data_IF_977033791345
#
_entry.id   IF_977033791345
#
_cell.length_a   1.000
_cell.length_b   1.000
_cell.length_c   1.000
_cell.angle_alpha   90.00
_cell.angle_beta   90.00
_cell.angle_gamma   90.00
#
_symmetry.space_group_name_H-M   'P 1'
#
loop_
_entity.id
_entity.type
_entity.pdbx_description
1 polymer ?
#
# COMPACT_ATOMS: atom_id res chain seq x y z
N UNK A 1 9.65 5.94 2.57
CA UNK A 1 7.98 5.89 2.83
C UNK A 1 7.71 4.24 1.71
N UNK A 2 7.20 3.27 1.81
CA UNK A 2 6.51 2.75 0.47
C UNK A 2 5.36 2.75 0.43
N UNK A 3 4.93 3.86 -0.38
CA UNK A 3 3.36 4.30 -0.30
C UNK A 3 2.33 2.76 -1.50
N UNK A 4 1.34 2.98 -1.48
CA UNK A 4 0.49 2.84 -2.39
C UNK A 4 -0.88 3.53 -2.48
N UNK A 5 -1.44 3.85 -3.42
CA UNK A 5 -2.61 4.91 -3.45
C UNK A 5 -4.37 3.98 -3.03
N UNK A 6 -5.29 4.58 -2.58
CA UNK A 6 -6.54 4.05 -2.72
C UNK A 6 -7.33 5.06 -3.48
N UNK A 7 -8.67 5.04 -3.28
CA UNK A 7 -9.22 5.78 -4.07
C UNK A 7 -9.41 7.34 -3.64
N UNK A 8 -9.35 7.58 -2.54
CA UNK A 8 -9.17 9.29 -2.21
C UNK A 8 -8.35 9.89 -3.08
N UNK A 9 -7.02 9.26 -3.70
CA UNK A 9 -5.82 9.77 -4.19
C UNK A 9 -6.89 10.57 -5.98
N UNK A 10 -8.40 10.23 -6.30
CA UNK A 10 -8.43 10.04 -6.99
C UNK A 10 -10.39 10.48 -6.88
N UNK A 11 -10.53 9.39 -6.43
CA UNK A 11 -12.63 10.06 -5.99
C UNK A 11 -12.76 8.87 -5.22
N UNK A 12 -13.86 8.76 -4.62
CA UNK A 12 -14.48 7.86 -3.62
C UNK A 12 -15.18 6.98 -4.27
N UNK A 13 -14.64 5.35 -3.64
CA UNK A 13 -15.01 4.45 -4.39
C UNK A 13 -14.96 4.15 -5.44
N UNK A 14 -13.67 4.43 -6.43
CA UNK A 14 -13.09 4.79 -7.42
C UNK A 14 -12.57 3.40 -7.99
N UNK A 15 -13.08 2.89 -9.33
CA UNK A 15 -12.92 1.37 -9.98
C UNK A 15 -12.25 2.07 -11.21
N UNK A 16 -11.90 1.11 -12.25
CA UNK A 16 -11.58 0.77 -13.78
C UNK A 16 -12.09 2.16 -14.56
N UNK A 17 -13.43 2.49 -14.55
CA UNK A 17 -14.36 3.66 -15.54
C UNK A 17 -14.82 4.27 -14.72
N UNK A 18 -15.01 4.52 -13.23
CA UNK A 18 -15.49 5.56 -12.68
C UNK A 18 -15.15 5.70 -11.58
N UNK A 19 -16.54 6.28 -10.22
CA UNK A 19 -16.10 6.70 -9.13
C UNK A 19 -17.83 7.35 -8.39
N UNK A 20 -17.97 7.10 -7.36
CA UNK A 20 -19.41 7.10 -6.96
C UNK A 20 -19.48 8.45 -7.29
N UNK A 21 -18.65 9.21 -6.59
CA UNK A 21 -18.73 11.23 -6.35
C UNK A 21 -18.52 11.72 -7.47
N UNK A 22 -18.26 11.19 -8.56
CA UNK A 22 -17.58 11.69 -9.92
C UNK A 22 -18.67 12.01 -10.89
N UNK A 23 -18.65 13.23 -11.31
CA UNK A 23 -19.92 13.58 -12.36
C UNK A 23 -19.28 14.27 -13.42
N UNK A 24 -19.47 13.66 -15.02
CA UNK A 24 -18.76 13.87 -16.03
C UNK A 24 -19.45 14.91 -17.11
N UNK A 25 -20.34 15.85 -16.53
CA UNK A 25 -20.78 17.26 -16.85
C UNK A 25 -20.63 17.85 -16.36
N UNK A 26 -20.03 17.86 -14.98
CA UNK A 26 -19.50 19.15 -14.22
C UNK A 26 -17.56 19.19 -14.23
N UNK A 27 -17.50 17.98 -14.17
CA UNK A 27 -15.91 17.82 -13.79
C UNK A 27 -15.16 17.39 -14.83
N UNK A 28 -15.54 17.00 -15.68
CA UNK A 28 -15.01 16.59 -17.09
C UNK A 28 -15.00 14.62 -17.49
N UNK A 29 -14.20 14.48 -18.29
CA UNK A 29 -14.13 13.09 -18.22
C UNK A 29 -13.47 12.14 -17.41
N UNK A 30 -13.91 11.17 -16.99
CA UNK A 30 -12.91 10.20 -15.71
C UNK A 30 -11.69 10.47 -16.15
N UNK A 31 -11.60 10.13 -17.10
CA UNK A 31 -9.86 9.52 -17.72
C UNK A 31 -9.02 11.23 -17.46
N UNK A 32 -9.84 11.81 -17.80
CA UNK A 32 -8.93 13.27 -17.56
C UNK A 32 -8.48 13.57 -16.09
N UNK A 33 -9.46 12.95 -15.26
CA UNK A 33 -9.19 13.25 -13.75
C UNK A 33 -7.99 12.25 -13.21
N UNK A 34 -8.89 10.82 -13.62
CA UNK A 34 -7.09 10.30 -13.58
C UNK A 34 -6.24 9.92 -13.69
N UNK A 35 -5.92 10.53 -15.42
CA UNK A 35 -4.48 11.43 -15.75
C UNK A 35 -3.71 12.45 -14.92
N UNK A 36 -4.53 13.12 -14.55
CA UNK A 36 -4.55 14.49 -13.26
C UNK A 36 -3.64 13.49 -12.26
N UNK A 37 -4.72 12.83 -11.77
CA UNK A 37 -4.66 11.93 -9.99
C UNK A 37 -3.04 11.54 -10.30
N UNK A 38 -2.38 10.44 -11.70
CA UNK A 38 -1.81 9.87 -11.78
C UNK A 38 -0.27 10.74 -11.53
N UNK A 39 -0.74 12.23 -12.50
CA UNK A 39 0.63 12.93 -12.29
C UNK A 39 0.76 13.67 -11.10
N UNK A 40 -0.16 13.99 -10.51
CA UNK A 40 -0.07 14.56 -9.00
C UNK A 40 0.70 13.71 -8.42
N UNK A 41 -0.06 12.55 -8.46
CA UNK A 41 1.00 11.15 -7.47
C UNK A 41 2.11 11.15 -8.04
N UNK A 42 2.90 10.81 -8.82
CA UNK A 42 4.16 10.73 -9.36
C UNK A 42 4.84 12.31 -9.14
N UNK A 43 4.35 13.62 -9.28
CA UNK A 43 5.41 14.74 -8.64
C UNK A 43 5.23 14.23 -7.23
N UNK A 44 4.37 14.15 -6.27
CA UNK A 44 4.59 14.57 -5.23
C UNK A 44 4.71 13.28 -4.35
N UNK A 45 4.44 12.18 -4.47
CA UNK A 45 5.45 10.82 -3.80
C UNK A 45 6.91 10.76 -4.03
N UNK A 46 7.16 10.00 -2.91
CA UNK A 46 8.52 9.21 -3.33
C UNK A 46 8.59 8.14 -3.86
N UNK A 47 8.14 7.99 -4.77
CA UNK A 47 7.61 7.00 -5.85
C UNK A 47 8.92 6.59 -7.10
N UNK A 48 8.99 5.21 -7.21
CA UNK A 48 10.09 4.96 -8.52
C UNK A 48 8.82 4.10 -8.91
N UNK A 49 8.65 3.92 -10.16
CA UNK A 49 7.48 3.49 -10.86
C UNK A 49 8.34 1.65 -11.37
N UNK A 50 7.12 0.80 -11.20
CA UNK A 50 7.31 -0.44 -11.15
C UNK A 50 7.79 -1.11 -12.78
N UNK A 51 6.87 -0.19 -13.81
CA UNK A 51 7.24 -0.11 -15.08
C UNK A 51 7.31 1.30 -15.45
N UNK A 52 8.20 1.71 -16.21
CA UNK A 52 8.27 3.34 -16.94
C UNK A 52 7.44 3.02 -17.99
N UNK A 53 6.63 1.86 -18.62
CA UNK A 53 5.65 1.82 -19.87
C UNK A 53 4.27 2.10 -19.31
N UNK A 54 3.87 1.76 -17.68
CA UNK A 54 3.18 1.44 -17.24
C UNK A 54 2.31 2.54 -15.86
N UNK A 55 2.04 3.74 -16.03
CA UNK A 55 2.39 4.77 -15.33
C UNK A 55 0.96 4.43 -13.85
N UNK A 56 -0.04 3.67 -14.32
CA UNK A 56 -1.05 3.05 -13.26
C UNK A 56 -0.05 1.64 -12.36
N UNK A 57 0.91 1.32 -12.82
CA UNK A 57 1.22 -0.18 -11.88
C UNK A 57 2.26 0.42 -11.31
N UNK A 58 1.49 0.55 -10.25
CA UNK A 58 2.33 0.75 -8.30
C UNK A 58 2.30 -0.97 -7.55
N UNK A 59 1.41 -2.19 -8.19
CA UNK A 59 1.82 -3.21 -7.56
C UNK A 59 3.34 -3.80 -7.45
N UNK A 60 3.63 -3.93 -6.19
CA UNK A 60 5.16 -4.75 -6.44
C UNK A 60 5.93 -5.12 -4.80
N UNK A 61 7.16 -5.63 -5.40
CA UNK A 61 7.36 -6.36 -4.05
C UNK A 61 8.61 -6.21 -3.65
N UNK A 62 9.15 -5.79 -1.85
CA UNK A 62 10.01 -5.79 -1.32
C UNK A 62 10.70 -7.01 -0.36
N UNK A 63 12.14 -6.97 -0.60
CA UNK A 63 12.47 -8.04 0.26
C UNK A 63 13.30 -7.58 1.53
N UNK A 64 13.12 -7.87 3.00
CA UNK A 64 14.32 -7.50 4.13
C UNK A 64 15.22 -8.87 4.13
N UNK A 65 16.25 -9.38 3.65
CA UNK A 65 16.99 -10.79 3.27
C UNK A 65 15.37 -12.01 2.83
N UNK A 66 16.05 -12.85 3.65
CA UNK A 66 14.69 -13.93 3.63
C UNK A 66 13.78 -14.14 4.92
N UNK A 67 13.55 -12.63 5.47
CA UNK A 67 12.58 -12.51 6.59
C UNK A 67 11.42 -12.11 6.08
N UNK A 68 11.02 -11.03 4.97
CA UNK A 68 10.07 -10.57 4.86
C UNK A 68 10.09 -10.06 3.03
N UNK A 69 8.73 -11.38 2.65
CA UNK A 69 8.73 -10.62 1.12
C UNK A 69 7.62 -9.49 1.61
N UNK A 70 7.04 -8.07 1.20
CA UNK A 70 6.36 -7.20 1.36
C UNK A 70 5.96 -7.40 -0.19
N UNK A 71 4.20 -7.57 -0.39
CA UNK A 71 3.79 -7.62 -1.72
C UNK A 71 2.94 -6.76 -1.84
N UNK A 72 2.60 -5.75 -2.64
CA UNK A 72 2.28 -4.46 -2.28
C UNK A 72 1.22 -4.68 -3.38
N UNK A 73 -0.10 -4.52 -3.38
CA UNK A 73 -1.06 -4.43 -4.31
C UNK A 73 -1.65 -3.37 -4.67
N UNK A 74 -2.52 -3.09 -5.59
CA UNK A 74 -3.71 -2.17 -6.07
C UNK A 74 -5.03 -2.77 -6.14
N UNK A 75 -5.94 -2.73 -4.82
CA UNK A 75 -7.16 -2.55 -5.09
C UNK A 75 -8.38 -1.55 -5.96
N UNK A 76 -7.92 -0.92 -6.47
CA UNK A 76 -8.47 0.25 -6.81
C UNK A 76 -8.57 0.77 -8.39
N UNK A 77 -7.24 0.37 -8.95
CA UNK A 77 -7.14 1.32 -10.20
C UNK A 77 -6.91 0.41 -11.32
N UNK A 78 -6.47 -0.36 -10.85
CA UNK A 78 -5.95 -1.00 -11.66
C UNK A 78 -6.84 -1.89 -12.85
N UNK A 79 -7.18 -2.91 -12.00
CA UNK A 79 -8.27 -4.47 -12.51
C UNK A 79 -9.61 -4.34 -11.71
N UNK A 80 -10.09 -3.39 -10.97
CA UNK A 80 -11.04 -3.05 -10.33
C UNK A 80 -12.47 -3.27 -10.44
N UNK A 81 -13.67 -3.45 -10.88
CA UNK A 81 -14.87 -3.97 -11.50
C UNK A 81 -15.80 -2.71 -10.67
N UNK A 82 -16.84 -1.94 -11.10
CA UNK A 82 -17.75 -1.62 -9.76
C UNK A 82 -17.88 -2.59 -9.36
N UNK A 83 -18.07 -2.16 -7.86
CA UNK A 83 -18.91 -2.29 -6.49
C UNK A 83 -20.23 -2.93 -7.10
N UNK A 84 -20.96 -3.70 -6.23
CA UNK A 84 -22.25 -3.86 -5.97
C UNK A 84 -23.14 -2.66 -5.37
N UNK A 85 -23.98 -2.20 -5.76
CA UNK A 85 -25.09 -1.33 -5.06
C UNK A 85 -25.38 -1.63 -4.22
N UNK A 86 -25.73 -0.88 -2.95
CA UNK A 86 -26.25 -1.04 -1.91
C UNK A 86 -25.50 -1.33 -0.52
N UNK A 87 -26.23 -1.05 0.35
CA UNK A 87 -25.82 -0.85 2.01
C UNK A 87 -25.39 -2.40 2.67
N UNK A 88 -26.50 -2.99 2.31
CA UNK A 88 -26.54 -4.46 2.71
C UNK A 88 -27.04 -4.85 1.73
N UNK A 89 -26.08 -6.04 0.78
CA UNK A 89 -26.15 -7.18 0.11
C UNK A 89 -25.92 -8.54 0.71
N UNK A 90 -27.13 -9.43 0.11
CA UNK A 90 -27.57 -10.54 0.86
C UNK A 90 -26.63 -11.63 0.26
N UNK A 91 -25.96 -12.06 1.22
CA UNK A 91 -24.68 -13.02 0.77
C UNK A 91 -24.56 -14.08 -0.29
N UNK A 92 -25.80 -14.58 -0.26
CA UNK A 92 -26.58 -15.09 -1.72
C UNK A 92 -26.84 -14.25 -3.04
N UNK A 93 -26.70 -13.01 -3.18
CA UNK A 93 -26.78 -12.57 -4.24
C UNK A 93 -26.28 -13.06 -5.57
N UNK A 94 -27.25 -12.96 -6.29
CA UNK A 94 -25.76 -13.89 -7.64
C UNK A 94 -25.17 -12.63 -8.22
N UNK A 95 -25.35 -11.65 -8.48
CA UNK A 95 -24.83 -10.50 -8.90
C UNK A 95 -23.39 -10.38 -8.04
N UNK A 96 -23.56 -10.08 -6.38
CA UNK A 96 -22.54 -10.29 -6.05
C UNK A 96 -21.51 -11.52 -6.02
N UNK A 97 -21.97 -12.78 -6.23
CA UNK A 97 -21.28 -14.02 -5.96
C UNK A 97 -20.88 -14.03 -7.77
N UNK A 98 -20.94 -13.23 -8.68
CA UNK A 98 -20.77 -13.32 -9.99
C UNK A 98 -19.36 -13.50 -10.07
N UNK A 99 -18.82 -14.67 -10.82
CA UNK A 99 -17.19 -15.26 -10.56
C UNK A 99 -16.32 -14.56 -11.35
N UNK A 100 -17.13 -13.71 -12.83
CA UNK A 100 -16.32 -12.83 -13.37
C UNK A 100 -16.37 -11.35 -12.86
N UNK A 101 -16.22 -10.94 -11.46
CA UNK A 101 -15.84 -10.18 -11.08
C UNK A 101 -15.01 -9.93 -10.43
N UNK A 102 -13.71 -8.76 -10.63
CA UNK A 102 -12.20 -8.74 -10.05
C UNK A 102 -12.36 -7.46 -9.54
N UNK A 103 -11.30 -7.51 -8.45
CA UNK A 103 -10.78 -6.48 -7.52
C UNK A 103 -9.20 -6.01 -7.91
N UNK A 104 -8.44 -7.33 -8.30
CA UNK A 104 -7.03 -6.88 -8.98
C UNK A 104 -6.75 -6.97 -10.54
N UNK A 105 -7.68 -7.59 -10.82
CA UNK A 105 -7.53 -7.64 -12.65
C UNK A 105 -6.90 -9.14 -12.13
N UNK A 106 -6.83 -10.24 -13.90
CA UNK A 106 -6.24 -11.01 -14.29
C UNK A 106 -4.46 -10.87 -13.92
N UNK A 107 -4.02 -10.03 -14.70
CA UNK A 107 -2.47 -9.36 -14.38
C UNK A 107 -1.47 -9.41 -12.93
N UNK A 108 -2.39 -8.75 -12.14
CA UNK A 108 -2.00 -8.80 -11.08
C UNK A 108 -2.41 -9.81 -9.88
N UNK A 109 -3.49 -10.69 -10.22
CA UNK A 109 -3.98 -11.54 -9.83
C UNK A 109 -2.89 -12.96 -10.19
N UNK A 110 -2.52 -12.66 -11.06
CA UNK A 110 -1.67 -14.05 -11.64
C UNK A 110 -0.51 -14.17 -10.73
N UNK A 111 0.31 -12.90 -11.25
CA UNK A 111 1.19 -12.35 -10.66
C UNK A 111 1.87 -12.39 -8.82
N UNK A 112 0.40 -12.12 -7.88
CA UNK A 112 0.38 -12.24 -6.86
C UNK A 112 0.52 -13.78 -6.81
N UNK A 113 -0.32 -14.39 -7.28
CA UNK A 113 -0.10 -15.61 -6.70
C UNK A 113 1.19 -16.62 -7.03
N UNK A 114 1.76 -16.36 -8.45
CA UNK A 114 2.67 -16.41 -8.79
C UNK A 114 3.92 -16.09 -7.94
N UNK A 115 3.83 -15.10 -7.35
CA UNK A 115 4.81 -14.63 -5.63
C UNK A 115 4.68 -14.89 -4.99
N UNK A 116 3.55 -15.77 -4.08
CA UNK A 116 3.19 -16.41 -3.08
C UNK A 116 3.52 -17.75 -3.08
N UNK A 117 3.53 -18.46 -4.46
CA UNK A 117 4.21 -19.70 -4.60
C UNK A 117 5.68 -19.62 -4.54
N UNK A 118 6.49 -18.77 -5.63
CA UNK A 118 7.68 -18.47 -5.13
C UNK A 118 8.45 -18.20 -4.53
N UNK A 119 7.92 -17.05 -3.45
CA UNK A 119 8.53 -16.56 -2.36
C UNK A 119 8.88 -17.76 -1.42
N UNK A 120 10.31 -17.62 -1.21
CA UNK A 120 11.36 -18.36 0.03
C UNK A 120 11.00 -17.59 1.37
N UNK A 121 10.82 -16.21 1.39
CA UNK A 121 10.59 -15.50 2.36
C UNK A 121 10.12 -16.15 3.41
N UNK A 122 10.38 -16.24 4.94
CA UNK A 122 10.02 -16.82 6.18
C UNK A 122 8.39 -15.82 5.96
N UNK A 123 8.33 -15.10 6.02
CA UNK A 123 6.86 -14.29 6.08
C UNK A 123 6.42 -13.41 4.62
N UNK A 124 5.50 -13.49 4.14
CA UNK A 124 4.74 -13.41 2.93
C UNK A 124 3.61 -12.27 3.57
N UNK A 125 4.29 -10.74 3.60
CA UNK A 125 3.40 -9.85 3.78
C UNK A 125 2.50 -9.01 2.56
N UNK A 126 1.52 -8.86 2.55
CA UNK A 126 0.18 -8.50 1.66
C UNK A 126 0.07 -7.17 2.02
N UNK A 127 0.68 -6.08 1.56
CA UNK A 127 -0.17 -4.82 1.77
C UNK A 127 -1.08 -4.43 0.58
N UNK A 128 -2.25 -3.73 1.18
CA UNK A 128 -3.05 -3.70 0.07
C UNK A 128 -4.02 -2.21 0.96
N UNK A 129 -5.44 -1.76 -0.03
CA UNK A 129 -5.96 -1.00 0.84
C UNK A 129 -7.34 -1.41 1.53
N UNK A 130 -7.81 -2.14 1.05
CA UNK A 130 -9.16 -2.86 1.58
C UNK A 130 -9.83 -3.66 2.43
N UNK A 131 -10.35 -3.99 3.72
CA UNK A 131 -10.49 -5.57 4.11
C UNK A 131 -10.67 -6.58 3.56
N UNK A 132 -9.97 -7.35 4.22
CA UNK A 132 -10.34 -9.31 3.51
C UNK A 132 -10.77 -9.60 3.98
N UNK A 133 -11.06 -9.70 5.28
CA UNK A 133 -11.78 -10.44 6.24
C UNK A 133 -13.61 -10.04 6.31
N UNK A 134 -14.18 -11.21 6.38
CA UNK A 134 -15.70 -10.73 6.32
C UNK A 134 -16.28 -10.00 6.97
N UNK A 135 -17.06 -9.25 6.74
CA UNK A 135 -17.82 -8.43 7.82
C UNK A 135 -19.40 -8.37 7.45
N UNK A 136 -20.21 -9.47 7.83
CA UNK A 136 -21.52 -9.78 7.95
C UNK A 136 -21.94 -9.13 9.09
N UNK A 137 -23.64 -9.29 8.80
CA UNK A 137 -24.68 -9.12 9.79
C UNK A 137 -25.61 -10.39 9.41
N UNK A 138 -26.12 -11.33 10.36
CA UNK A 138 -27.37 -11.89 10.54
C UNK A 138 -28.35 -11.59 10.88
N UNK A 139 -29.08 -11.15 10.01
CA UNK A 139 -31.06 -10.62 10.19
C UNK A 139 -31.91 -11.30 9.48
N UNK A 140 -33.32 -11.70 9.90
CA UNK A 140 -34.13 -12.40 9.28
C UNK A 140 -33.69 -13.41 8.45
N UNK A 141 -33.07 -14.67 9.26
CA UNK A 141 -32.56 -15.47 8.62
C UNK A 141 -31.37 -15.39 7.45
N UNK A 142 -30.76 -14.64 7.10
CA UNK A 142 -30.13 -14.16 6.00
C UNK A 142 -29.38 -13.67 6.45
N UNK A 143 -27.50 -13.47 6.14
CA UNK A 143 -26.56 -12.96 6.36
C UNK A 143 -26.55 -12.15 4.83
N UNK A 144 -25.82 -10.70 5.65
CA UNK A 144 -25.61 -9.64 4.53
C UNK A 144 -24.24 -9.36 4.71
N UNK A 145 -23.32 -8.81 3.59
CA UNK A 145 -22.50 -7.88 3.58
C UNK A 145 -22.62 -6.22 4.28
N UNK A 146 -22.02 -6.00 4.57
CA UNK A 146 -21.90 -4.22 5.39
C UNK A 146 -20.69 -3.50 4.17
N UNK A 147 -20.28 -3.80 4.16
CA UNK A 147 -19.60 -3.00 2.94
C UNK A 147 -19.26 -3.77 1.76
N UNK A 148 -19.49 -3.38 0.47
CA UNK A 148 -19.00 -3.77 -0.60
C UNK A 148 -18.08 -3.08 -1.77
N UNK A 149 -17.58 -2.28 -1.03
CA UNK A 149 -16.69 -1.64 -1.06
C UNK A 149 -15.11 -2.66 -1.10
N UNK A 150 -15.19 -3.50 0.14
CA UNK A 150 -13.99 -4.42 0.22
C UNK A 150 -14.08 -5.53 -0.19
N UNK A 151 -13.09 -6.83 0.36
CA UNK A 151 -13.09 -8.09 -0.57
C UNK A 151 -14.71 -8.44 -0.49
N UNK A 152 -15.08 -8.44 0.54
CA UNK A 152 -16.86 -8.80 0.49
C UNK A 152 -17.71 -8.51 -0.53
N UNK A 153 -17.39 -7.46 -1.27
CA UNK A 153 -17.81 -7.05 -2.67
C UNK A 153 -17.73 -8.20 -3.98
N UNK A 154 -16.39 -8.83 -3.57
CA UNK A 154 -15.38 -9.36 -4.56
C UNK A 154 -15.44 -11.25 -4.12
N UNK A 155 -16.55 -11.98 -3.74
CA UNK A 155 -16.32 -13.05 -2.49
C UNK A 155 -15.68 -14.08 -3.37
N UNK A 156 -15.90 -14.27 -4.90
CA UNK A 156 -14.99 -15.07 -5.44
C UNK A 156 -13.54 -14.57 -5.67
N UNK A 157 -13.19 -13.63 -5.73
CA UNK A 157 -11.58 -12.87 -5.68
C UNK A 157 -11.11 -13.30 -4.39
N UNK A 158 -11.80 -13.19 -3.29
CA UNK A 158 -11.77 -13.43 -1.83
C UNK A 158 -11.26 -14.59 -1.93
N UNK A 159 -12.08 -15.71 -2.35
CA UNK A 159 -11.73 -17.17 -2.29
C UNK A 159 -11.04 -17.91 -3.13
N UNK A 160 -10.31 -17.38 -4.23
CA UNK A 160 -9.19 -17.13 -5.12
C UNK A 160 -8.07 -17.69 -4.29
N UNK A 161 -7.97 -16.26 -3.51
CA UNK A 161 -6.60 -15.96 -2.72
C UNK A 161 -6.60 -16.96 -1.85
N UNK A 162 -7.81 -17.54 -1.05
CA UNK A 162 -7.70 -18.66 0.07
C UNK A 162 -7.34 -19.60 -0.26
N UNK A 163 -7.95 -20.40 -1.39
CA UNK A 163 -7.58 -21.27 -2.17
C UNK A 163 -6.34 -21.45 -2.36
N UNK A 164 -5.44 -20.31 -3.30
CA UNK A 164 -4.10 -20.12 -3.43
C UNK A 164 -3.33 -20.57 -2.52
N UNK A 165 -3.33 -19.97 -1.13
CA UNK A 165 -2.92 -20.13 -0.09
C UNK A 165 -3.15 -21.60 0.24
N UNK A 166 -4.42 -22.04 0.56
CA UNK A 166 -4.33 -23.37 0.91
C UNK A 166 -4.16 -24.97 0.06
N UNK A 167 -4.39 -24.74 -1.30
CA UNK A 167 -3.83 -25.65 -2.04
C UNK A 167 -2.23 -25.33 -2.36
N UNK A 168 -1.67 -24.79 -2.21
CA UNK A 168 -0.43 -24.86 -2.42
C UNK A 168 0.72 -24.54 -0.95
N UNK A 169 -0.39 -25.01 -0.35
CA UNK A 169 0.57 -24.71 1.34
C UNK A 169 1.31 -23.64 1.57
N UNK A 170 0.78 -22.70 1.44
CA UNK A 170 1.94 -21.42 1.43
C UNK A 170 1.51 -21.31 2.94
N UNK A 171 2.65 -20.94 3.71
CA UNK A 171 3.07 -20.60 4.84
C UNK A 171 3.28 -19.16 5.85
N UNK A 172 2.62 -18.48 6.66
CA UNK A 172 3.08 -17.34 7.52
C UNK A 172 2.71 -16.39 6.43
N UNK A 173 1.37 -16.30 5.84
CA UNK A 173 0.85 -14.88 4.82
C UNK A 173 0.25 -13.76 5.96
N UNK A 174 0.35 -12.90 6.25
CA UNK A 174 -0.27 -11.86 7.10
C UNK A 174 -0.96 -10.63 5.85
N UNK A 175 -1.64 -9.90 6.34
CA UNK A 175 -2.67 -8.83 5.25
C UNK A 175 -2.45 -7.49 6.26
N UNK A 176 -1.89 -6.41 5.12
CA UNK A 176 -2.03 -5.32 6.15
C UNK A 176 -2.91 -4.79 5.66
N UNK A 177 -3.93 -3.37 5.92
CA UNK A 177 -5.27 -2.85 5.19
C UNK A 177 -5.22 -1.55 5.74
N UNK A 178 -5.81 -0.56 5.29
CA UNK A 178 -6.37 0.82 5.63
C UNK A 178 -8.28 0.59 5.34
N UNK A 179 -8.35 1.89 4.54
CA UNK A 179 -9.72 2.14 4.45
C UNK A 179 -11.12 2.27 5.38
N UNK A 180 -11.26 1.80 6.43
CA UNK A 180 -12.55 1.02 7.30
C UNK A 180 -12.18 2.16 8.30
N UNK A 181 -11.30 3.29 8.05
CA UNK A 181 -10.91 4.35 9.02
C UNK A 181 -11.19 3.89 10.40
N UNK A 182 -10.88 2.43 11.33
CA UNK A 182 -10.76 2.38 11.92
C UNK A 182 -10.23 0.73 12.43
N UNK A 183 -9.66 -0.13 13.79
CA UNK A 183 -9.13 -0.52 14.22
C UNK A 183 -9.21 -2.37 14.17
N UNK A 184 -8.74 -3.06 13.58
CA UNK A 184 -8.72 -4.59 13.37
C UNK A 184 -8.10 -5.00 12.71
N UNK A 185 -8.02 -6.22 13.70
CA UNK A 185 -7.30 -7.78 14.04
C UNK A 185 -8.41 -8.77 13.80
N UNK A 186 -8.17 -9.63 12.69
CA UNK A 186 -8.52 -10.96 12.27
C UNK A 186 -8.11 -12.01 11.43
N UNK A 187 -8.56 -13.32 12.16
CA UNK A 187 -8.14 -13.88 11.25
C UNK A 187 -9.10 -14.37 10.13
N UNK A 188 -8.54 -14.77 8.82
CA UNK A 188 -9.12 -14.88 7.82
C UNK A 188 -9.70 -16.88 7.16
N UNK A 189 -11.40 -16.46 7.99
CA UNK A 189 -12.12 -17.75 7.75
C UNK A 189 -11.80 -18.37 6.42
N UNK A 190 -11.45 -19.50 5.77
CA UNK A 190 -11.39 -19.86 4.57
C UNK A 190 -12.62 -20.00 3.95
N UNK A 191 -14.03 -20.31 4.42
CA UNK A 191 -15.31 -19.95 4.18
C UNK A 191 -16.16 -20.11 4.82
N UNK A 192 -17.31 -19.86 4.60
CA UNK A 192 -18.89 -19.99 5.83
C UNK A 192 -18.72 -21.62 6.80
N UNK A 193 -19.07 -20.79 7.89
CA UNK A 193 -19.04 -22.36 8.77
C UNK A 193 -17.87 -22.99 9.32
N UNK A 194 -16.63 -22.61 8.63
CA UNK A 194 -15.12 -23.23 8.35
C UNK A 194 -14.55 -23.44 9.21
N UNK A 195 -14.96 -21.60 10.24
CA UNK A 195 -14.07 -21.36 11.24
C UNK A 195 -14.15 -21.70 12.80
N UNK A 196 -13.14 -22.16 13.54
CA UNK A 196 -13.27 -22.30 14.90
C UNK A 196 -12.98 -21.23 15.47
N UNK A 197 -13.80 -20.61 16.74
CA UNK A 197 -13.51 -19.20 17.19
C UNK A 197 -12.68 -19.32 18.41
N UNK A 198 -12.72 -20.68 18.74
CA UNK A 198 -11.85 -20.82 20.29
C UNK A 198 -10.45 -21.44 19.91
N UNK A 199 -9.98 -21.57 18.82
CA UNK A 199 -8.87 -22.56 18.00
C UNK A 199 -8.25 -21.84 17.60
N UNK A 200 -9.15 -20.97 16.39
CA UNK A 200 -8.50 -20.41 15.14
C UNK A 200 -8.70 -21.24 13.92
N UNK A 201 -8.69 -22.44 13.98
CA UNK A 201 -9.11 -23.72 13.06
C UNK A 201 -9.80 -22.72 11.97
N UNK A 202 -9.71 -23.28 10.57
CA UNK A 202 -10.46 -22.40 9.36
C UNK A 202 -9.52 -21.41 8.94
N UNK A 203 -8.94 -20.93 9.38
CA UNK A 203 -8.10 -19.51 9.41
C UNK A 203 -7.50 -19.81 7.67
N UNK A 204 -6.92 -19.05 6.96
CA UNK A 204 -6.29 -19.38 5.96
C UNK A 204 -4.70 -18.48 6.18
N UNK A 205 -5.06 -17.05 7.17
CA UNK A 205 -4.02 -15.95 6.87
C UNK A 205 -4.81 -15.16 8.75
N UNK A 206 -3.77 -14.20 8.53
CA UNK A 206 -4.36 -13.25 9.73
C UNK A 206 -4.29 -12.10 8.68
N UNK A 207 -5.06 -10.83 8.98
CA UNK A 207 -5.20 -9.51 8.68
C UNK A 207 -4.81 -8.52 9.94
N UNK A 208 -4.09 -7.65 9.65
CA UNK A 208 -4.19 -6.38 10.78
C UNK A 208 -4.38 -5.12 9.72
N UNK A 209 -5.59 -4.44 10.23
CA UNK A 209 -6.26 -3.04 10.00
C UNK A 209 -6.38 -1.59 10.79
N UNK A 210 -5.15 -0.57 10.01
CA UNK A 210 -4.93 0.00 10.54
C UNK A 210 -6.32 1.23 10.60
N UNK A 211 -6.38 2.01 11.85
CA UNK A 211 -7.00 2.98 12.02
C UNK A 211 -6.54 4.47 10.56
N UNK A 212 -7.46 5.22 10.92
CA UNK A 212 -7.09 6.57 9.89
C UNK A 212 -6.32 6.99 10.95
N UNK A 213 -5.84 7.83 10.09
CA UNK A 213 -4.73 9.18 11.03
C UNK A 213 -5.80 10.11 11.24
N UNK A 214 -6.30 10.51 10.62
CA UNK A 214 -7.52 11.80 11.07
C UNK A 214 -8.60 11.70 10.32
N UNK A 215 -9.16 10.91 9.19
CA UNK A 215 -10.05 10.58 8.57
C UNK A 215 -11.43 10.11 10.07
N UNK A 216 -12.59 10.72 9.25
CA UNK A 216 -13.63 10.19 10.05
C UNK A 216 -14.05 9.03 10.54
N UNK A 217 -14.30 8.06 11.39
CA UNK A 217 -14.46 6.87 11.27
C UNK A 217 -15.82 6.34 10.49
N UNK A 218 -15.92 5.39 10.21
CA UNK A 218 -17.09 4.68 9.21
C UNK A 218 -17.97 4.75 9.89
N UNK A 219 -19.28 5.92 9.40
CA UNK A 219 -20.39 6.22 9.87
C UNK A 219 -21.64 4.93 8.51
N UNK A 220 -20.81 4.31 8.28
CA UNK A 220 -21.60 3.48 7.43
C UNK A 220 -21.73 2.05 8.57
N UNK A 221 -21.55 2.01 9.60
CA UNK A 221 -21.62 0.86 10.53
C UNK A 221 -23.05 0.56 11.36
N UNK A 222 -23.68 2.18 11.77
CA UNK A 222 -25.18 2.38 12.13
C UNK A 222 -25.29 1.41 13.59
N UNK A 223 -25.61 0.89 13.70
CA UNK A 223 -26.13 -0.28 14.54
C UNK A 223 -24.31 -1.14 14.96
N UNK A 224 -23.86 -1.30 14.11
CA UNK A 224 -22.54 -1.85 14.58
C UNK A 224 -21.91 -0.85 15.22
N UNK A 225 -21.86 -0.06 15.98
CA UNK A 225 -21.41 1.01 16.44
C UNK A 225 -20.69 0.41 18.07
N UNK A 226 -21.15 -1.14 17.77
CA UNK A 226 -20.38 -1.62 19.23
C UNK A 226 -18.94 -3.11 18.80
N UNK A 227 -18.24 -2.60 19.23
CA UNK A 227 -17.47 -3.89 19.49
C UNK A 227 -18.14 -5.55 19.40
N UNK A 228 -18.84 -5.30 20.36
CA UNK A 228 -18.92 -6.54 20.67
C UNK A 228 -20.47 -7.45 19.85
N UNK A 229 -21.07 -6.30 19.44
CA UNK A 229 -21.92 -6.79 18.27
C UNK A 229 -20.96 -7.27 17.07
N UNK A 230 -20.22 -6.62 16.70
CA UNK A 230 -19.31 -6.72 15.76
C UNK A 230 -18.47 -8.61 15.99
N UNK A 231 -18.12 -8.99 16.96
CA UNK A 231 -17.36 -9.93 17.30
C UNK A 231 -18.46 -11.26 17.32
N UNK A 232 -19.32 -10.66 17.95
CA UNK A 232 -20.48 -11.75 18.18
C UNK A 232 -21.11 -12.10 16.64
N UNK A 233 -20.91 -11.03 15.72
CA UNK A 233 -21.63 -11.41 14.44
C UNK A 233 -20.50 -12.44 13.71
N UNK A 234 -19.30 -12.01 13.68
CA UNK A 234 -17.83 -11.99 13.56
C UNK A 234 -16.45 -12.90 14.12
N UNK A 235 -16.98 -14.57 14.42
CA UNK A 235 -16.14 -14.44 15.57
C UNK A 235 -14.53 -14.58 15.13
N UNK A 236 -14.75 -14.50 13.85
CA UNK A 236 -12.72 -14.17 13.50
C UNK A 236 -12.34 -13.30 13.93
N UNK A 237 -12.64 -12.28 14.53
CA UNK A 237 -12.65 -10.70 14.57
C UNK A 237 -11.92 -10.81 16.13
N UNK A 238 -10.66 -10.60 16.33
CA UNK A 238 -10.12 -10.53 17.47
C UNK A 238 -9.81 -9.67 18.14
N UNK A 239 -9.58 -8.32 17.44
CA UNK A 239 -9.46 -7.21 18.08
C UNK A 239 -10.63 -6.21 16.92
N UNK A 240 -11.17 -5.33 17.53
CA UNK A 240 -11.80 -3.99 17.18
C UNK A 240 -11.89 -2.99 17.71
N UNK A 241 -12.02 -1.85 17.25
CA UNK A 241 -11.51 -0.49 17.89
C UNK A 241 -12.22 0.32 16.38
N UNK A 242 -13.73 1.47 17.29
CA UNK A 242 -14.55 1.91 15.78
C UNK A 242 -14.18 3.26 16.18
N UNK A 243 -13.36 3.78 17.00
CA UNK A 243 -13.57 5.32 17.60
C UNK A 243 -11.91 5.97 17.46
N UNK A 244 -10.73 5.25 17.48
CA UNK A 244 -9.62 5.61 18.08
C UNK A 244 -8.89 6.50 16.28
N UNK A 245 -8.09 7.40 16.61
CA UNK A 245 -7.33 7.62 15.36
C UNK A 245 -6.06 7.25 15.66
N UNK A 246 -5.12 6.77 14.70
CA UNK A 246 -3.50 6.56 14.98
C UNK A 246 -2.80 5.37 13.90
N UNK A 247 -2.39 4.84 14.15
CA UNK A 247 -1.05 3.88 13.71
C UNK A 247 -1.25 2.21 14.20
N UNK A 248 -0.19 1.53 13.13
CA UNK A 248 0.01 -0.22 13.77
C UNK A 248 1.95 0.15 13.32
N UNK A 249 2.12 -0.73 14.88
CA UNK A 249 3.42 -1.11 13.97
C UNK A 249 4.29 -2.29 14.18
N UNK A 250 4.00 -2.86 13.30
CA UNK A 250 4.59 -4.41 12.97
C UNK A 250 5.85 -4.88 12.80
N UNK A 251 5.78 -4.88 13.84
CA UNK A 251 7.27 -6.39 14.19
C UNK A 251 7.22 -7.59 13.43
N UNK A 252 8.87 -7.82 13.13
CA UNK A 252 8.95 -8.85 12.34
C UNK A 252 9.55 -9.55 12.62
N UNK A 253 9.93 -10.98 12.78
CA UNK A 253 10.56 -11.57 13.61
C UNK A 253 10.45 -13.33 12.74
N UNK A 254 11.91 -14.22 12.52
CA UNK A 254 11.58 -15.43 12.26
C UNK A 254 10.47 -16.17 12.77
N UNK A 255 10.33 -16.15 14.08
CA UNK A 255 9.63 -16.56 14.88
C UNK A 255 7.74 -15.83 15.20
N UNK A 256 7.79 -15.29 14.36
CA UNK A 256 6.10 -13.93 14.74
C UNK A 256 6.36 -12.98 14.18
N UNK A 257 4.96 -12.63 13.98
CA UNK A 257 4.55 -11.16 13.42
C UNK A 257 3.79 -10.86 14.30
N UNK A 258 3.83 -9.76 15.05
CA UNK A 258 2.85 -8.66 15.94
C UNK A 258 2.90 -7.47 15.34
N UNK A 259 1.28 -6.97 15.39
CA UNK A 259 0.40 -6.04 15.23
C UNK A 259 0.55 -5.18 16.69
N UNK A 260 1.00 -3.97 16.43
CA UNK A 260 0.71 -3.07 17.83
C UNK A 260 -0.17 -1.97 17.62
N UNK A 261 -1.22 -1.61 18.01
CA UNK A 261 -1.89 -0.06 17.44
C UNK A 261 -1.44 0.99 18.31
N UNK A 262 -1.46 1.98 17.99
CA UNK A 262 -1.34 3.10 18.66
C UNK A 262 -2.14 4.40 18.26
N UNK A 263 -2.57 4.90 19.48
CA UNK A 263 -3.90 6.46 19.20
C UNK A 263 -3.04 7.35 19.22
N UNK A 264 -3.06 7.85 18.59
CA UNK A 264 -3.50 9.81 18.86
C UNK A 264 -4.06 10.03 19.79
N UNK A 265 -3.66 10.91 21.15
CA UNK A 265 -4.14 11.01 22.26
C UNK A 265 -5.44 12.59 21.62
N UNK A 266 -5.30 13.02 20.86
CA UNK A 266 -6.17 14.24 19.82
C UNK A 266 -5.82 14.44 18.39
N UNK A 267 -6.80 14.39 17.85
CA UNK A 267 -6.39 14.76 16.09
C UNK A 267 -7.26 15.99 15.96
N UNK A 268 -7.69 17.27 16.88
CA UNK A 268 -8.12 18.43 16.75
C UNK A 268 -7.03 19.24 16.84
N UNK A 269 -6.04 19.28 17.38
CA UNK A 269 -5.29 19.96 18.16
C UNK A 269 -3.61 19.37 17.85
N UNK A 270 -2.80 20.04 17.14
CA UNK A 270 -1.04 19.47 17.23
C UNK A 270 -0.27 19.08 18.83
N UNK A 271 -1.11 18.16 19.24
CA UNK A 271 -0.35 17.98 20.77
C UNK A 271 0.19 17.04 20.07
N UNK A 272 1.50 16.50 20.98
CA UNK A 272 2.63 15.39 20.69
C UNK A 272 1.87 14.64 21.64
N UNK A 273 1.76 12.95 21.38
CA UNK A 273 1.63 12.13 22.02
C UNK A 273 0.25 10.89 21.82
N UNK A 274 1.08 9.80 22.51
CA UNK A 274 0.08 8.51 21.84
C UNK A 274 -0.49 8.17 22.54
N UNK A 275 -1.45 6.28 23.14
CA UNK A 275 -1.44 6.10 24.14
C UNK A 275 -1.31 4.59 22.97
N UNK A 276 -0.92 3.70 23.53
CA UNK A 276 -1.08 2.10 23.13
C UNK A 276 -2.20 1.30 23.17
N UNK A 277 -2.67 1.02 21.91
CA UNK A 277 -4.03 0.03 22.42
C UNK A 277 -3.52 -1.86 22.42
N UNK A 278 -4.28 -2.86 22.00
CA UNK A 278 -3.88 -4.27 21.85
C UNK A 278 -2.77 -4.06 21.57
N UNK A 279 -2.47 -5.60 21.12
CA UNK A 279 -0.94 -6.12 21.10
C UNK A 279 -1.99 -7.59 20.38
N UNK A 280 -1.42 -7.45 19.38
CA UNK A 280 -1.74 -9.18 19.33
C UNK A 280 -1.06 -9.77 17.89
N UNK A 281 -0.60 -11.20 17.74
CA UNK A 281 0.25 -11.71 17.05
C UNK A 281 0.21 -13.16 16.39
N UNK A 282 0.47 -13.25 15.49
CA UNK A 282 0.53 -14.63 14.73
C UNK A 282 1.88 -15.46 14.71
N UNK A 283 2.20 -16.68 14.98
CA UNK A 283 3.43 -17.53 15.00
C UNK A 283 3.83 -18.10 14.12
N UNK A 284 4.72 -18.42 13.56
CA UNK A 284 5.08 -19.25 12.26
C UNK A 284 4.68 -20.31 12.26
N UNK A 285 4.08 -20.96 11.28
CA UNK A 285 3.36 -22.01 10.90
C UNK A 285 1.91 -21.75 11.66
N UNK A 286 1.75 -20.97 12.12
CA UNK A 286 0.24 -20.61 12.49
C UNK A 286 -0.42 -20.18 11.84
N UNK A 287 -1.71 -19.85 11.50
CA UNK A 287 -2.97 -19.16 11.10
C UNK A 287 -3.71 -17.96 11.90
N UNK A 288 -3.56 -17.60 12.42
CA UNK A 288 -4.53 -16.94 14.02
C UNK A 288 -4.11 -15.99 14.76
N UNK A 289 -4.26 -15.60 15.39
CA UNK A 289 -4.14 -14.15 15.64
C UNK A 289 -4.44 -14.82 17.54
N UNK A 290 -3.09 -14.33 18.39
CA UNK A 290 -3.35 -14.36 19.64
C UNK A 290 -3.10 -13.18 20.38
N UNK A 291 -3.51 -12.92 21.33
CA UNK A 291 -3.51 -11.47 22.51
C UNK A 291 -1.99 -11.50 22.71
N UNK A 292 -1.15 -10.76 22.40
CA UNK A 292 0.32 -10.12 23.30
C UNK A 292 -0.36 -9.68 24.87
N UNK A 293 0.81 -9.27 25.89
CA UNK A 293 0.86 -9.24 27.08
C UNK A 293 1.41 -7.91 26.53
N UNK A 294 1.87 -7.34 25.88
CA UNK A 294 2.48 -6.15 25.89
C UNK A 294 2.87 -5.70 24.24
N UNK A 295 2.76 -4.04 23.83
CA UNK A 295 3.79 -3.87 22.93
C UNK A 295 5.06 -4.37 22.59
N UNK A 296 5.57 -4.29 21.12
CA UNK A 296 6.76 -4.89 21.08
C UNK A 296 7.66 -3.74 21.10
N UNK A 297 8.80 -4.23 22.02
CA UNK A 297 9.73 -2.70 22.14
C UNK A 297 11.21 -3.41 21.64
N UNK A 298 11.40 -1.91 20.21
CA UNK A 298 12.08 -1.89 18.96
C UNK A 298 13.68 -2.02 20.05
N UNK A 299 14.72 -3.00 19.27
CA UNK A 299 15.56 -3.65 19.85
C UNK A 299 16.59 -1.83 20.05
N UNK A 300 17.73 -2.57 21.08
CA UNK A 300 18.24 -1.32 21.24
C UNK A 300 19.64 -0.95 20.67
N UNK A 301 19.26 0.61 20.04
CA UNK A 301 20.12 1.40 19.30
C UNK A 301 19.79 1.83 17.42
N UNK A 302 18.53 1.28 17.47
CA UNK A 302 18.01 2.10 16.37
C UNK A 302 16.97 2.97 16.49
N UNK A 303 17.78 4.21 17.40
CA UNK A 303 16.68 5.88 17.20
C UNK A 303 16.58 6.44 15.82
N UNK A 304 15.20 6.63 15.10
CA UNK A 304 14.71 7.30 14.00
C UNK A 304 16.07 8.59 14.36
N UNK A 305 16.66 9.06 13.02
CA UNK A 305 16.87 10.27 13.21
C UNK A 305 16.13 11.44 13.88
N UNK A 306 16.17 12.07 15.32
CA UNK A 306 15.43 12.72 15.60
C UNK A 306 14.81 14.15 14.41
N UNK A 307 13.94 14.26 14.03
CA UNK A 307 13.15 15.06 12.74
C UNK A 307 13.64 16.71 13.63
N UNK A 308 14.28 17.16 12.79
CA UNK A 308 14.63 18.66 13.28
C UNK A 308 13.19 19.53 12.68
N UNK A 309 12.89 19.63 13.70
CA UNK A 309 11.49 20.70 14.20
C UNK A 309 11.85 22.16 13.98
N UNK A 310 12.10 22.79 13.12
CA UNK A 310 12.08 24.37 13.00
C UNK A 310 13.10 25.13 11.67
N UNK A 311 12.83 24.17 10.93
CA UNK A 311 13.12 24.67 9.45
C UNK A 311 11.53 25.71 9.05
N UNK A 312 11.71 26.57 9.27
CA UNK A 312 11.12 27.26 8.55
C UNK A 312 11.28 27.73 6.94
N UNK A 313 10.25 26.96 5.99
CA UNK A 313 10.41 26.37 4.70
C UNK A 313 10.37 27.93 4.02
N UNK A 314 11.34 28.57 3.70
CA UNK A 314 11.44 30.09 3.23
C UNK A 314 11.47 29.53 1.47
N UNK A 315 10.65 30.22 0.69
CA UNK A 315 9.99 29.99 -0.71
C UNK A 315 11.57 30.42 -1.40
N UNK A 316 12.18 29.52 -1.27
CA UNK A 316 13.89 30.19 -2.24
C UNK A 316 12.61 29.86 -3.57
N UNK A 317 13.54 30.70 -4.28
CA UNK A 317 13.51 30.66 -5.83
C UNK A 317 13.27 29.34 -6.40
N UNK A 318 12.93 28.65 -6.65
CA UNK A 318 13.33 27.13 -6.73
C UNK A 318 13.80 27.37 -8.56
N UNK A 319 14.87 25.87 -8.60
CA UNK A 319 15.51 25.77 -9.85
C UNK A 319 14.76 25.73 -11.43
N UNK A 320 15.24 26.15 -12.51
CA UNK A 320 14.34 25.94 -13.76
C UNK A 320 14.68 24.16 -13.85
N UNK A 321 15.54 23.74 -12.90
CA UNK A 321 15.29 22.28 -13.14
C UNK A 321 15.89 21.53 -11.58
N UNK A 322 15.16 20.77 -11.38
CA UNK A 322 15.14 20.35 -10.32
C UNK A 322 15.42 18.65 -10.12
N UNK A 323 16.34 18.52 -9.72
CA UNK A 323 16.72 16.66 -9.75
C UNK A 323 15.77 16.34 -8.00
N UNK A 324 14.59 15.41 -8.66
CA UNK A 324 13.99 14.92 -7.42
C UNK A 324 14.16 13.71 -7.09
N UNK A 325 15.01 12.57 -7.88
CA UNK A 325 15.59 11.81 -7.26
C UNK A 325 16.49 11.05 -8.34
N UNK A 326 17.18 10.00 -7.92
CA UNK A 326 18.41 9.56 -8.77
C UNK A 326 18.48 7.50 -8.19
N UNK A 327 17.52 6.53 -8.91
CA UNK A 327 17.28 5.63 -8.62
C UNK A 327 17.45 4.53 -9.65
N UNK A 328 17.68 3.60 -9.71
CA UNK A 328 18.11 2.87 -7.91
C UNK A 328 19.77 3.67 -7.88
N UNK A 329 20.19 3.79 -6.44
CA UNK A 329 21.61 4.12 -6.65
C UNK A 329 21.73 3.20 -4.71
N UNK A 330 22.11 2.00 -4.99
CA UNK A 330 23.37 1.44 -6.24
C UNK A 330 22.32 0.94 -7.24
N UNK A 331 23.03 1.35 -8.76
CA UNK A 331 22.51 0.78 -9.75
C UNK A 331 23.51 -0.10 -10.38
N UNK A 332 22.70 -0.81 -11.37
CA UNK A 332 23.80 -2.21 -12.06
C UNK A 332 23.27 -1.81 -13.66
N UNK A 333 22.38 -1.87 -14.16
CA UNK A 333 22.63 -1.68 -15.73
C UNK A 333 22.11 -0.07 -16.08
N UNK A 334 21.53 0.56 -15.58
CA UNK A 334 21.06 2.10 -15.80
C UNK A 334 20.50 2.57 -14.11
N UNK A 335 20.75 4.13 -14.51
CA UNK A 335 20.01 5.05 -13.15
C UNK A 335 18.83 5.78 -13.56
N UNK A 336 18.16 5.80 -13.43
CA UNK A 336 16.60 6.72 -13.61
C UNK A 336 16.62 7.89 -12.90
N UNK A 337 16.78 9.03 -13.78
CA UNK A 337 17.02 10.90 -13.66
C UNK A 337 15.35 10.80 -13.23
N UNK A 338 14.75 11.42 -12.24
CA UNK A 338 13.42 12.09 -11.83
C UNK A 338 13.82 13.83 -12.06
N UNK A 339 13.27 14.08 -13.16
CA UNK A 339 13.27 15.34 -13.12
C UNK A 339 12.17 16.36 -13.09
N UNK A 340 12.21 17.36 -12.70
CA UNK A 340 10.90 18.32 -12.63
C UNK A 340 11.67 19.87 -13.58
N UNK A 341 10.86 19.85 -14.51
CA UNK A 341 11.28 20.99 -15.35
C UNK A 341 9.77 21.88 -15.34
N UNK A 342 10.44 23.49 -15.55
CA UNK A 342 9.00 24.36 -15.90
C UNK A 342 8.54 24.96 -16.90
N UNK A 343 8.99 23.97 -17.91
CA UNK A 343 9.00 24.34 -19.55
C UNK A 343 9.78 23.54 -20.05
N UNK A 344 9.31 23.37 -21.48
CA UNK A 344 10.30 22.57 -22.20
C UNK A 344 11.75 22.77 -22.38
N UNK A 345 12.69 22.33 -21.92
CA UNK A 345 14.05 22.43 -21.90
C UNK A 345 15.23 20.91 -22.25
N UNK A 346 16.37 21.53 -23.18
CA UNK A 346 17.69 21.08 -22.82
C UNK A 346 18.43 20.90 -21.84
N UNK A 347 19.01 19.31 -21.43
CA UNK A 347 19.18 19.65 -20.08
C UNK A 347 20.73 18.76 -20.25
N UNK A 348 21.92 19.06 -20.18
CA UNK A 348 23.08 18.10 -20.14
C UNK A 348 23.23 17.10 -18.64
N UNK A 349 23.49 16.21 -18.80
CA UNK A 349 23.55 15.43 -17.69
C UNK A 349 25.30 14.87 -17.96
N UNK A 350 26.26 14.83 -17.30
CA UNK A 350 27.60 13.99 -17.44
C UNK A 350 27.82 13.27 -16.36
N UNK A 351 28.85 12.17 -16.92
CA UNK A 351 29.05 10.95 -15.64
C UNK A 351 30.12 11.51 -15.53
N UNK A 352 30.82 11.48 -14.27
CA UNK A 352 32.42 11.87 -14.09
C UNK A 352 32.85 10.43 -12.86
N UNK A 353 33.93 10.13 -13.12
CA UNK A 353 34.63 9.93 -12.19
C UNK A 353 34.51 10.31 -10.63
N UNK A 354 35.05 9.93 -9.51
CA UNK A 354 35.18 10.81 -8.02
C UNK A 354 36.33 11.94 -8.03
N UNK A 355 37.28 11.57 -8.90
CA UNK A 355 38.04 12.53 -9.37
C UNK A 355 37.55 13.80 -10.47
N UNK A 356 36.56 13.91 -10.78
CA UNK A 356 35.82 14.63 -11.92
C UNK A 356 35.82 14.44 -13.20
N UNK A 357 36.75 13.36 -14.20
CA UNK A 357 36.71 13.58 -15.36
C UNK A 357 35.60 12.37 -15.69
N UNK A 358 35.23 13.39 -16.85
CA UNK A 358 34.39 12.60 -17.52
C UNK A 358 34.59 11.19 -18.39
N UNK A 359 33.36 10.34 -18.17
CA UNK A 359 33.07 9.01 -18.45
C UNK A 359 31.96 9.04 -19.47
N UNK A 360 31.09 10.04 -19.38
CA UNK A 360 30.14 9.87 -20.47
C UNK A 360 29.26 11.03 -20.27
N UNK A 361 28.74 11.87 -21.37
CA UNK A 361 27.45 12.95 -21.32
C UNK A 361 26.53 12.59 -22.21
N UNK A 362 24.98 13.23 -21.80
CA UNK A 362 24.20 12.41 -22.38
C UNK A 362 23.06 14.11 -22.64
N UNK A 363 22.76 14.21 -23.55
CA UNK A 363 21.64 14.95 -23.58
C UNK A 363 20.13 15.18 -23.36
N UNK A 364 19.75 15.40 -22.35
CA UNK A 364 17.92 15.01 -22.39
C UNK A 364 16.90 16.29 -22.49
N UNK A 365 16.01 16.05 -23.50
CA UNK A 365 15.25 16.42 -23.58
C UNK A 365 13.50 16.56 -23.29
N UNK A 366 13.19 17.32 -21.74
CA UNK A 366 12.33 17.57 -21.37
C UNK A 366 11.32 18.28 -22.31
N UNK A 367 9.63 17.66 -22.91
CA UNK A 367 8.46 18.14 -23.38
C UNK A 367 7.87 19.26 -23.00
N UNK A 368 7.76 19.39 -21.71
CA UNK A 368 7.21 20.40 -21.57
C UNK A 368 7.32 20.66 -19.18
N UNK A 369 6.17 21.63 -18.73
CA UNK A 369 6.13 21.63 -17.66
C UNK A 369 5.79 20.28 -16.80
N UNK A 370 6.60 20.15 -16.05
CA UNK A 370 6.24 18.60 -14.92
C UNK A 370 7.57 17.97 -14.85
N UNK A 371 7.00 16.32 -14.44
CA UNK A 371 8.41 15.95 -13.63
C UNK A 371 8.75 14.77 -14.59
N UNK A 372 9.89 13.92 -15.08
CA UNK A 372 9.75 13.42 -16.47
C UNK A 372 11.22 12.60 -15.74
N UNK A 373 11.23 11.10 -16.20
CA UNK A 373 11.89 10.41 -15.95
C UNK A 373 13.13 9.77 -17.51
N UNK A 374 14.24 9.62 -17.33
CA UNK A 374 14.98 9.50 -18.13
C UNK A 374 16.14 8.73 -17.49
N UNK A 375 16.73 7.13 -18.17
CA UNK A 375 17.54 6.30 -18.23
C UNK A 375 18.75 6.98 -18.74
N UNK A 376 19.90 6.51 -17.46
CA UNK A 376 20.86 6.55 -17.33
C UNK A 376 21.92 5.88 -17.67
N UNK A 377 21.95 5.23 -18.98
CA UNK A 377 23.09 3.94 -19.14
C UNK A 377 24.39 3.57 -18.37
N UNK A 378 24.55 3.04 -17.95
CA UNK A 378 25.98 2.53 -16.89
C UNK A 378 26.55 1.14 -17.60
N UNK A 379 25.71 0.43 -18.40
CA UNK A 379 26.69 -0.61 -18.92
C UNK A 379 27.74 -0.55 -19.52
N UNK A 380 29.13 -1.30 -19.36
CA UNK A 380 30.17 -1.51 -19.46
C UNK A 380 31.00 -0.43 -18.52
N UNK A 381 30.76 -0.08 -17.51
CA UNK A 381 31.21 0.62 -16.43
C UNK A 381 31.85 -0.18 -15.24
N UNK A 382 33.07 0.10 -15.23
CA UNK A 382 33.42 -1.01 -13.47
C UNK A 382 32.55 -0.91 -12.51
N UNK A 383 32.59 -1.25 -11.64
CA UNK A 383 31.90 -1.24 -10.23
C UNK A 383 32.46 -0.35 -9.52
N UNK A 384 31.67 0.64 -8.77
CA UNK A 384 32.52 2.04 -8.42
C UNK A 384 31.69 3.26 -8.01
N UNK A 385 32.25 4.17 -7.45
CA UNK A 385 31.28 4.97 -7.67
C UNK A 385 31.86 6.33 -8.28
N UNK A 386 30.57 6.57 -8.76
CA UNK A 386 30.62 7.90 -9.92
C UNK A 386 29.73 8.96 -9.20
N UNK A 387 29.78 10.35 -10.06
CA UNK A 387 29.56 11.56 -9.50
C UNK A 387 28.81 11.95 -11.20
N UNK A 388 26.98 11.72 -11.01
CA UNK A 388 25.95 12.55 -11.81
C UNK A 388 26.22 13.90 -11.77
N UNK A 389 26.60 14.70 -12.83
CA UNK A 389 26.11 16.19 -12.89
C UNK A 389 25.33 16.48 -13.68
N UNK A 390 24.57 17.26 -13.02
CA UNK A 390 23.53 17.67 -14.02
C UNK A 390 23.68 19.65 -14.38
N UNK A 391 23.41 19.93 -15.81
CA UNK A 391 23.94 20.96 -16.12
C UNK A 391 22.75 21.94 -16.55
N UNK A 392 21.67 22.67 -15.94
CA UNK A 392 20.85 23.43 -15.73
C UNK A 392 21.25 25.41 -15.93
N UNK A 393 20.69 25.68 -14.85
CA UNK A 393 20.55 27.09 -15.05
C UNK A 393 21.67 27.28 -13.58
N UNK A 394 21.78 25.90 -12.98
CA UNK A 394 22.78 25.92 -12.07
C UNK A 394 23.70 24.08 -12.38
N UNK A 395 24.67 24.27 -12.18
CA UNK A 395 25.59 22.83 -12.16
C UNK A 395 25.36 22.39 -10.43
N UNK A 396 24.50 20.76 -10.26
CA UNK A 396 24.56 20.16 -9.39
C UNK A 396 25.12 18.78 -9.92
N UNK A 397 25.75 18.49 -8.36
CA UNK A 397 26.30 16.93 -8.87
C UNK A 397 25.82 15.89 -7.64
N UNK A 398 25.67 14.76 -7.89
CA UNK A 398 24.83 13.81 -7.12
C UNK A 398 26.38 11.88 -6.88
N UNK A 399 26.08 11.96 -6.18
CA UNK A 399 26.51 10.35 -6.13
C UNK A 399 25.87 9.47 -6.26
N UNK A 400 26.66 8.27 -7.30
CA UNK A 400 25.91 7.39 -7.85
C UNK A 400 26.91 6.48 -7.18
N UNK A 401 26.74 5.05 -6.96
CA UNK A 401 26.90 3.66 -6.66
C UNK A 401 26.75 2.46 -7.82
N UNK A 402 27.57 2.47 -8.86
CA UNK A 402 27.67 1.14 -9.60
C UNK A 402 27.98 0.09 -8.64
N UNK A 403 27.44 -1.12 -9.02
CA UNK A 403 27.28 -2.26 -8.48
C UNK A 403 27.90 -3.19 -9.51
#
# INVERSE_FOLDING_TARGET
MIAVWDDHELANNAWTGGAQNHDPNTEGPFADRRAAMLRAYHEWMPFRMPDPNDSLRIWRTFNWGDLVELIMLDTRHYGRDQQPSGTFINVNDPNLNNPNRSLLGTAQRQWLYDRLKTSSATWKLIGQQVMVAPLQISAFSNSFIVNADQWDGYPAERRRLMDTIIQNNIQNVVVLTGDIHTSWGNDLPFGPGSYNSSTGAGSTAVEFVTPSITSANASFLGQFSSPSVVQSQNPHVKYVDLSRHGYIIIDVTPQRVQGDWYYSNTITQPTPGETAGESWYVQAGERFLRKATSPTTAPPGYNPPLIARGATTALTTQPSVTLLGVYPNPAQAFVTLQLYTREARTIEVKLLTVEGKEVSSYTIHTPSAGTHYYQVPLEGLPAGTFLLQLKGDEVRTYRLLKR
#
